data_IF_041507602784
#
_entry.id   IF_041507602784
#
_cell.length_a   1.000
_cell.length_b   1.000
_cell.length_c   1.000
_cell.angle_alpha   90.00
_cell.angle_beta   90.00
_cell.angle_gamma   90.00
#
_symmetry.space_group_name_H-M   'P 1'
#
loop_
_entity.id
_entity.type
_entity.pdbx_description
1 polymer ?
#
# COMPACT_ATOMS: atom_id res chain seq x y z
N UNK A 1 -7.69 -18.88 -43.11
CA UNK A 1 -8.97 -18.41 -42.19
C UNK A 1 -8.67 -17.95 -40.73
N UNK A 2 -7.36 -18.40 -40.04
CA UNK A 2 -7.23 -17.73 -38.52
C UNK A 2 -6.46 -16.75 -38.83
N UNK A 3 -5.74 -16.21 -40.01
CA UNK A 3 -4.84 -14.92 -40.28
C UNK A 3 -5.48 -14.14 -40.76
N UNK A 4 -6.67 -14.07 -41.31
CA UNK A 4 -7.26 -13.57 -42.11
C UNK A 4 -8.39 -12.92 -41.61
N UNK A 5 -9.23 -13.47 -40.37
CA UNK A 5 -9.62 -12.96 -39.10
C UNK A 5 -8.79 -11.83 -38.38
N UNK A 6 -7.38 -12.34 -38.26
CA UNK A 6 -7.00 -11.95 -37.25
C UNK A 6 -6.69 -10.38 -37.86
N UNK A 7 -6.36 -9.94 -39.47
CA UNK A 7 -6.01 -8.97 -40.10
C UNK A 7 -7.57 -8.03 -40.29
N UNK A 8 -8.60 -8.83 -40.38
CA UNK A 8 -9.77 -8.12 -40.42
C UNK A 8 -10.16 -6.88 -38.98
N UNK A 9 -9.74 -7.76 -37.81
CA UNK A 9 -9.81 -7.48 -36.33
C UNK A 9 -8.87 -6.37 -36.08
N UNK A 10 -7.87 -6.42 -36.68
CA UNK A 10 -6.77 -5.06 -37.21
C UNK A 10 -7.15 -4.15 -37.49
N UNK A 11 -7.71 -4.55 -38.93
CA UNK A 11 -8.25 -3.69 -39.64
C UNK A 11 -9.71 -2.25 -39.16
N UNK A 12 -10.37 -3.33 -38.75
CA UNK A 12 -11.70 -2.83 -37.49
C UNK A 12 -11.08 -2.19 -36.21
N UNK A 13 -10.03 -2.01 -36.03
CA UNK A 13 -9.71 -1.58 -34.72
C UNK A 13 -9.18 -0.19 -35.08
N UNK A 14 -7.84 0.16 -36.15
CA UNK A 14 -7.13 1.16 -36.66
C UNK A 14 -8.23 1.82 -37.12
N UNK A 15 -9.25 1.55 -38.17
CA UNK A 15 -10.73 1.82 -38.87
C UNK A 15 -11.49 3.07 -37.57
N UNK A 16 -11.66 2.03 -36.60
CA UNK A 16 -12.46 2.62 -35.32
C UNK A 16 -12.08 3.89 -34.72
N UNK A 17 -10.56 4.09 -34.72
CA UNK A 17 -9.84 5.05 -34.16
C UNK A 17 -9.49 5.93 -34.99
N UNK A 18 -9.98 5.85 -36.05
CA UNK A 18 -9.52 7.03 -37.18
C UNK A 18 -8.50 6.76 -38.28
N UNK A 19 -7.77 5.32 -37.87
CA UNK A 19 -6.33 5.86 -38.73
C UNK A 19 -6.29 4.62 -39.72
N UNK A 20 -4.92 4.81 -40.44
CA UNK A 20 -4.89 3.56 -41.90
C UNK A 20 -4.74 2.19 -41.23
N UNK A 21 -5.01 1.31 -41.33
CA UNK A 21 -4.59 0.07 -40.86
C UNK A 21 -3.26 -0.59 -41.44
N UNK A 22 -3.21 -0.13 -42.96
CA UNK A 22 -2.04 0.02 -43.68
C UNK A 22 -0.78 0.38 -43.16
N UNK A 23 -0.66 1.40 -42.84
CA UNK A 23 0.24 1.91 -42.30
C UNK A 23 0.71 1.70 -41.03
N UNK A 24 0.34 0.85 -39.93
CA UNK A 24 0.36 0.06 -39.03
C UNK A 24 1.18 -1.17 -39.61
N UNK A 25 0.25 -2.00 -40.11
CA UNK A 25 0.67 -2.96 -40.54
C UNK A 25 2.47 -3.23 -41.85
N UNK A 26 2.26 -2.20 -42.42
CA UNK A 26 3.73 -1.61 -42.82
C UNK A 26 4.98 -1.25 -41.79
N UNK A 27 4.64 -0.76 -40.92
CA UNK A 27 5.61 -0.48 -39.73
C UNK A 27 5.86 -1.58 -39.19
N UNK A 28 5.13 -2.93 -39.09
CA UNK A 28 5.73 -3.92 -38.31
C UNK A 28 6.87 -4.66 -39.09
N UNK A 29 7.05 -4.42 -40.49
CA UNK A 29 7.83 -4.61 -41.26
C UNK A 29 9.48 -4.47 -40.37
N UNK A 30 9.28 -3.09 -39.77
CA UNK A 30 10.68 -2.44 -39.56
C UNK A 30 10.71 -2.50 -37.97
N UNK A 31 9.78 -3.06 -37.19
CA UNK A 31 10.05 -3.08 -35.55
C UNK A 31 10.61 -4.05 -35.21
N UNK A 32 11.88 -3.63 -34.27
CA UNK A 32 12.32 -4.77 -33.84
C UNK A 32 11.65 -5.67 -32.79
N UNK A 33 12.03 -6.81 -32.71
CA UNK A 33 11.72 -7.68 -31.60
C UNK A 33 12.13 -7.40 -30.29
N UNK A 34 10.61 -7.59 -29.43
CA UNK A 34 11.12 -7.26 -27.69
C UNK A 34 11.34 -8.29 -27.41
N UNK A 35 12.67 -8.59 -26.67
CA UNK A 35 13.58 -9.01 -25.89
C UNK A 35 13.01 -9.07 -24.25
N UNK A 36 13.31 -10.10 -23.21
CA UNK A 36 12.72 -10.13 -22.57
C UNK A 36 13.78 -8.64 -21.93
N UNK A 37 14.61 -8.81 -21.46
CA UNK A 37 15.44 -7.43 -20.36
C UNK A 37 14.88 -6.30 -21.18
N UNK A 38 15.11 -5.53 -22.13
CA UNK A 38 14.39 -4.62 -22.89
C UNK A 38 12.92 -4.19 -22.29
N UNK A 39 11.94 -5.41 -22.70
CA UNK A 39 10.59 -4.99 -22.24
C UNK A 39 10.49 -5.06 -20.51
N UNK A 40 10.85 -5.49 -19.44
CA UNK A 40 10.83 -5.98 -18.16
C UNK A 40 11.87 -4.40 -17.73
N UNK A 41 13.12 -3.70 -18.72
CA UNK A 41 13.67 -2.77 -18.24
C UNK A 41 14.94 -2.84 -17.36
N UNK A 42 15.53 -4.03 -17.08
CA UNK A 42 16.19 -4.69 -16.37
C UNK A 42 17.31 -4.03 -16.12
N UNK A 43 18.05 -3.57 -17.00
CA UNK A 43 19.26 -2.60 -16.41
C UNK A 43 19.28 -1.60 -15.81
N UNK A 44 17.81 -1.14 -16.46
CA UNK A 44 17.40 0.19 -15.39
C UNK A 44 17.02 -0.20 -14.32
N UNK A 45 16.15 -1.29 -14.13
CA UNK A 45 15.44 -1.35 -12.52
C UNK A 45 17.03 -1.96 -11.78
N UNK A 46 18.30 -2.82 -11.83
CA UNK A 46 18.90 -3.22 -11.33
C UNK A 46 20.19 -2.11 -11.27
N UNK A 47 19.82 -1.00 -11.71
CA UNK A 47 20.70 0.73 -11.87
C UNK A 47 20.26 1.55 -10.26
N UNK A 48 19.11 1.24 -10.02
CA UNK A 48 18.22 2.10 -9.39
C UNK A 48 18.83 1.95 -7.68
N UNK A 49 19.86 1.37 -7.40
CA UNK A 49 20.17 0.72 -6.01
C UNK A 49 21.25 2.23 -5.36
N UNK A 50 21.04 3.09 -4.90
CA UNK A 50 21.90 4.38 -4.27
C UNK A 50 22.50 3.84 -3.25
N UNK A 51 23.32 3.00 -2.09
CA UNK A 51 23.54 2.97 -0.87
C UNK A 51 24.18 4.80 -0.41
N UNK A 52 24.09 4.69 0.87
CA UNK A 52 24.78 5.81 1.19
C UNK A 52 26.10 5.65 2.45
N UNK A 53 26.11 4.23 2.43
CA UNK A 53 27.64 3.62 3.11
C UNK A 53 28.01 2.28 2.17
N UNK A 54 28.73 2.07 2.73
CA UNK A 54 29.79 0.96 2.25
C UNK A 54 29.18 -0.48 2.97
N UNK A 55 28.14 -0.56 3.36
CA UNK A 55 27.75 -1.78 4.48
C UNK A 55 27.19 -2.67 3.35
N UNK A 56 27.31 -3.88 2.99
CA UNK A 56 26.32 -4.24 1.56
C UNK A 56 25.45 -4.72 2.22
N UNK A 57 24.49 -5.00 3.19
CA UNK A 57 23.22 -4.99 3.83
C UNK A 57 22.49 -3.42 3.54
N UNK A 58 22.84 -2.92 3.18
CA UNK A 58 22.08 -1.38 2.67
C UNK A 58 21.74 -1.71 1.59
N UNK A 59 22.33 -2.00 0.87
CA UNK A 59 21.81 -2.68 -0.99
C UNK A 59 20.40 -3.45 -1.08
N UNK A 60 20.60 -4.82 0.19
CA UNK A 60 19.72 -5.69 0.42
C UNK A 60 18.21 -4.73 1.31
N UNK A 61 18.27 -3.83 1.90
CA UNK A 61 17.47 -2.77 2.38
C UNK A 61 16.85 -2.14 1.46
N UNK A 62 17.85 -1.49 0.32
CA UNK A 62 16.86 -0.71 -0.63
C UNK A 62 16.19 -1.47 -1.19
N UNK A 63 16.88 -2.62 -2.26
CA UNK A 63 16.20 -3.20 -2.49
C UNK A 63 14.92 -4.00 -2.31
N UNK A 64 14.81 -4.58 -0.96
CA UNK A 64 13.55 -4.90 -0.26
C UNK A 64 12.48 -3.67 -0.43
N UNK A 65 12.72 -2.91 0.10
CA UNK A 65 11.79 -1.36 0.04
C UNK A 65 11.08 -1.49 -1.88
N UNK A 66 12.63 -1.51 -2.39
CA UNK A 66 12.14 -1.31 -4.24
C UNK A 66 10.78 -2.27 -4.34
N UNK A 67 11.11 -3.84 -4.13
CA UNK A 67 10.19 -4.48 -3.80
C UNK A 67 9.00 -4.40 -3.38
N UNK A 68 8.66 -4.08 -2.60
CA UNK A 68 7.57 -3.53 -1.72
C UNK A 68 6.95 -2.54 -2.43
N UNK A 69 7.55 -1.52 -2.81
CA UNK A 69 7.04 0.04 -3.41
C UNK A 69 6.51 -0.64 -4.92
N UNK A 70 6.89 -1.87 -5.81
CA UNK A 70 6.42 -2.36 -6.98
C UNK A 70 5.23 -3.26 -6.41
N UNK A 71 4.87 -4.07 -5.41
CA UNK A 71 3.91 -4.34 -5.51
C UNK A 71 3.02 -4.04 -5.09
N UNK A 72 3.61 -2.68 -4.01
CA UNK A 72 2.41 -1.59 -3.57
C UNK A 72 1.51 -1.05 -4.91
N UNK A 73 2.70 -0.69 -6.29
CA UNK A 73 1.85 -0.28 -7.17
C UNK A 73 0.96 -1.55 -8.10
N UNK A 74 1.61 -2.53 -7.93
CA UNK A 74 0.74 -3.73 -8.49
C UNK A 74 -0.86 -3.85 -7.60
N UNK A 75 -0.43 -3.38 -6.56
CA UNK A 75 -2.11 -3.68 -5.37
C UNK A 75 -2.84 -2.40 -5.59
N UNK A 76 -2.27 -0.93 -6.40
CA UNK A 76 -2.86 -0.07 -6.76
C UNK A 76 -3.41 0.05 -7.86
N UNK A 77 -3.42 -0.60 -8.94
CA UNK A 77 -3.27 -1.20 -10.16
C UNK A 77 -4.32 -1.72 -9.86
N UNK A 78 -4.86 -3.14 -9.08
CA UNK A 78 -5.73 -3.75 -9.09
C UNK A 78 -7.46 -2.88 -8.56
N UNK A 79 -6.85 -2.18 -7.33
CA UNK A 79 -8.02 -1.35 -6.84
C UNK A 79 -8.52 -0.07 -8.21
N UNK A 80 -7.83 0.52 -8.85
CA UNK A 80 -7.91 1.35 -9.74
C UNK A 80 -9.06 0.96 -10.68
N UNK A 81 -8.40 -0.52 -11.41
CA UNK A 81 -9.40 -1.42 -12.41
C UNK A 81 -10.92 -1.69 -11.26
N UNK A 82 -11.27 -1.58 -10.09
CA UNK A 82 -12.52 -1.66 -9.11
C UNK A 82 -12.77 -0.66 -9.54
N UNK A 83 -12.27 0.26 -9.45
CA UNK A 83 -12.88 1.77 -9.31
C UNK A 83 -13.19 2.48 -10.15
N UNK A 84 -12.56 1.86 -11.81
CA UNK A 84 -13.38 2.36 -12.54
C UNK A 84 -14.33 1.99 -13.41
N UNK A 85 -15.07 1.15 -12.73
CA UNK A 85 -15.86 0.02 -13.50
C UNK A 85 -17.31 0.39 -12.73
N UNK A 86 -18.15 1.09 -13.34
CA UNK A 86 -19.51 1.66 -13.11
C UNK A 86 -20.38 0.74 -12.48
N UNK A 87 -20.86 -0.42 -13.18
CA UNK A 87 -21.39 -1.39 -12.69
C UNK A 87 -20.94 -2.85 -12.38
N UNK A 88 -20.37 -2.79 -11.10
CA UNK A 88 -19.42 -3.94 -10.57
C UNK A 88 -20.15 -5.60 -10.26
N UNK A 89 -19.74 -6.13 -11.56
CA UNK A 89 -19.38 -7.79 -11.39
C UNK A 89 -19.34 -8.22 -10.08
N UNK A 90 -20.10 -8.98 -9.17
CA UNK A 90 -19.49 -9.37 -7.85
C UNK A 90 -18.15 -10.66 -8.58
N UNK A 91 -18.14 -11.63 -9.35
CA UNK A 91 -16.83 -12.33 -9.35
C UNK A 91 -15.88 -11.61 -10.01
N UNK A 92 -15.76 -10.59 -10.43
CA UNK A 92 -14.69 -8.82 -10.86
C UNK A 92 -14.42 -9.11 -9.69
N UNK A 93 -14.54 -8.16 -8.56
CA UNK A 93 -14.74 -7.42 -7.39
C UNK A 93 -13.86 -8.99 -6.12
N UNK A 94 -14.47 -10.18 -6.14
CA UNK A 94 -13.76 -10.86 -5.58
C UNK A 94 -12.83 -11.48 -5.97
N UNK A 95 -12.48 -11.56 -7.61
CA UNK A 95 -11.68 -11.84 -8.35
C UNK A 95 -10.11 -10.69 -7.95
N UNK A 96 -9.98 -9.35 -8.25
CA UNK A 96 -9.31 -8.89 -7.30
C UNK A 96 -9.06 -8.60 -6.31
N UNK A 97 -9.68 -8.38 -5.27
CA UNK A 97 -9.52 -8.95 -4.09
C UNK A 97 -8.52 -10.12 -3.78
N UNK A 98 -9.10 -11.01 -4.65
CA UNK A 98 -8.24 -12.16 -4.15
C UNK A 98 -6.50 -12.17 -4.84
N UNK A 99 -6.38 -11.02 -6.22
CA UNK A 99 -5.07 -10.69 -6.50
C UNK A 99 -4.23 -9.81 -5.48
N UNK A 100 -5.14 -8.83 -4.41
CA UNK A 100 -4.40 -8.00 -4.09
C UNK A 100 -4.35 -8.82 -2.50
N UNK A 101 -5.12 -9.79 -1.80
CA UNK A 101 -4.75 -10.49 -1.12
C UNK A 101 -3.50 -11.61 -1.38
N UNK A 102 -3.31 -12.58 -2.62
CA UNK A 102 -2.08 -12.61 -2.54
C UNK A 102 -0.74 -11.63 -2.82
N UNK A 103 -0.69 -10.23 -3.57
CA UNK A 103 0.11 -9.53 -3.00
C UNK A 103 0.85 -9.26 -1.67
N UNK A 104 -0.44 -9.10 -0.64
CA UNK A 104 0.15 -9.15 0.39
C UNK A 104 0.66 -10.09 1.22
N UNK A 105 0.28 -11.86 0.67
CA UNK A 105 0.85 -12.98 1.25
C UNK A 105 2.67 -12.38 0.92
N UNK A 106 2.42 -12.29 -0.30
CA UNK A 106 4.25 -12.35 -0.26
C UNK A 106 4.85 -11.33 -0.18
N UNK A 107 4.29 -10.13 0.68
CA UNK A 107 4.66 -8.48 1.48
C UNK A 107 5.28 -9.22 2.83
N UNK A 108 4.10 -9.75 3.35
CA UNK A 108 4.23 -10.51 4.56
C UNK A 108 5.42 -11.55 4.85
N UNK A 109 5.57 -12.46 3.55
CA UNK A 109 6.76 -13.35 4.07
C UNK A 109 8.09 -13.25 3.15
N UNK A 110 7.76 -12.16 2.65
CA UNK A 110 9.08 -11.16 1.90
C UNK A 110 10.05 -10.68 3.38
N UNK A 111 9.16 -10.60 4.28
CA UNK A 111 9.47 -9.89 6.04
C UNK A 111 10.91 -10.63 6.56
N UNK A 112 11.00 -12.14 6.11
CA UNK A 112 11.90 -13.18 6.26
C UNK A 112 13.48 -12.29 5.43
N UNK A 113 13.16 -11.60 4.32
CA UNK A 113 14.98 -10.78 3.70
C UNK A 113 15.21 -9.99 4.60
N UNK A 114 14.49 -9.18 5.51
CA UNK A 114 14.38 -8.20 6.52
C UNK A 114 15.29 -9.23 7.74
N UNK A 115 14.04 -9.76 8.21
CA UNK A 115 14.58 -10.42 9.39
C UNK A 115 15.91 -11.55 9.54
N UNK A 116 16.50 -11.91 8.65
CA UNK A 116 16.86 -13.48 8.26
C UNK A 116 17.96 -13.06 7.45
N UNK A 117 18.27 -11.90 6.24
CA UNK A 117 18.78 -11.57 5.34
C UNK A 117 19.60 -10.34 5.58
N UNK A 118 19.69 -10.11 6.39
CA UNK A 118 20.94 -8.41 6.96
C UNK A 118 21.49 -9.12 8.67
N UNK A 119 22.37 -8.81 8.68
CA UNK A 119 23.20 -8.89 9.55
C UNK A 119 23.10 -7.62 10.84
N UNK A 120 22.15 -8.06 11.89
CA UNK A 120 22.03 -7.10 12.82
C UNK A 120 23.15 -5.70 12.99
N UNK A 121 24.34 -5.84 13.12
CA UNK A 121 25.26 -5.37 13.70
C UNK A 121 25.47 -4.24 12.50
N UNK A 122 25.51 -4.59 10.67
CA UNK A 122 24.91 -3.74 9.79
C UNK A 122 23.86 -2.91 9.64
N UNK A 123 22.97 -3.33 9.64
CA UNK A 123 21.67 -2.72 9.89
C UNK A 123 21.67 -1.77 11.27
N UNK A 124 22.65 -2.06 12.30
CA UNK A 124 22.54 -1.18 13.45
C UNK A 124 23.20 0.40 12.87
N UNK A 125 24.54 0.01 12.17
CA UNK A 125 25.26 0.75 11.53
C UNK A 125 24.91 1.66 10.48
N UNK A 126 24.47 1.53 9.42
CA UNK A 126 23.66 2.34 8.30
C UNK A 126 22.16 2.66 8.59
N UNK A 127 21.93 2.21 9.31
CA UNK A 127 20.23 3.03 10.29
C UNK A 127 20.69 4.49 10.56
N UNK A 128 21.41 4.40 11.35
CA UNK A 128 21.93 6.06 11.46
C UNK A 128 22.15 6.64 10.41
N UNK A 129 22.71 6.55 9.36
CA UNK A 129 22.82 7.20 8.02
C UNK A 129 21.46 7.42 7.70
N UNK A 130 20.52 6.91 7.32
CA UNK A 130 19.26 6.53 6.97
C UNK A 130 18.37 8.04 7.72
N UNK A 131 18.21 8.40 8.61
CA UNK A 131 18.05 9.50 9.41
C UNK A 131 17.50 10.92 8.55
N UNK A 132 16.62 11.54 8.42
CA UNK A 132 15.11 11.15 8.89
C UNK A 132 14.43 10.30 8.21
N UNK A 133 14.62 9.61 7.38
CA UNK A 133 14.05 8.49 6.23
C UNK A 133 13.08 7.77 7.64
N UNK A 134 11.92 7.18 7.14
CA UNK A 134 11.00 6.21 7.98
C UNK A 134 9.68 5.79 7.25
N UNK A 135 9.80 5.01 6.92
CA UNK A 135 8.19 3.45 6.24
C UNK A 135 7.14 4.05 6.25
N UNK A 136 6.72 5.54 7.19
CA UNK A 136 5.93 5.83 6.97
C UNK A 136 5.25 7.02 6.11
N UNK A 137 6.31 6.84 5.08
CA UNK A 137 6.89 8.08 3.90
C UNK A 137 6.48 7.04 2.96
N UNK A 138 6.17 6.08 2.79
CA UNK A 138 5.56 5.33 1.35
C UNK A 138 4.22 6.27 1.26
N UNK A 139 4.39 6.81 -0.34
CA UNK A 139 2.71 7.41 -0.25
C UNK A 139 1.88 6.39 -0.83
N UNK A 140 2.88 5.04 -1.73
CA UNK A 140 1.87 3.97 -2.21
C UNK A 140 0.87 3.98 -1.12
N UNK A 141 1.62 3.05 -0.09
CA UNK A 141 0.91 2.22 0.82
C UNK A 141 0.07 3.58 1.62
N UNK A 142 0.05 4.68 1.73
CA UNK A 142 -1.11 5.97 2.44
C UNK A 142 -1.67 5.90 1.13
N UNK A 143 -1.85 5.93 -0.43
CA UNK A 143 -2.87 5.62 -1.02
C UNK A 143 -3.84 4.33 -0.87
N UNK A 144 -2.96 3.00 -0.21
CA UNK A 144 -3.39 1.66 -0.56
C UNK A 144 -4.85 1.99 0.60
N UNK A 145 -4.05 2.85 1.78
CA UNK A 145 -5.32 2.83 2.64
C UNK A 145 -6.19 3.61 2.39
N UNK A 146 -6.01 4.75 1.54
CA UNK A 146 -7.25 5.56 1.42
C UNK A 146 -8.04 5.10 0.29
N UNK A 147 -7.75 4.10 -0.37
CA UNK A 147 -8.20 3.28 -1.79
C UNK A 147 -9.32 2.47 -1.19
N UNK A 148 -8.78 1.72 0.48
CA UNK A 148 -9.77 0.76 0.89
C UNK A 148 -10.76 1.19 1.70
N UNK A 149 -10.99 2.61 2.19
CA UNK A 149 -11.60 2.76 2.97
C UNK A 149 -12.10 3.76 3.19
N UNK A 150 -12.80 4.63 3.76
CA UNK A 150 -12.82 5.51 4.38
C UNK A 150 -11.92 6.36 5.19
N UNK A 151 -11.83 7.91 5.57
CA UNK A 151 -11.10 8.90 6.21
C UNK A 151 -11.26 9.05 7.34
N UNK A 152 -12.30 8.45 7.75
CA UNK A 152 -12.84 8.31 9.33
C UNK A 152 -12.29 6.69 10.06
N UNK A 153 -12.14 6.01 9.03
CA UNK A 153 -11.28 4.52 9.21
C UNK A 153 -10.37 4.74 9.85
N UNK A 154 -9.45 5.80 9.00
CA UNK A 154 -8.06 5.83 9.44
C UNK A 154 -7.53 7.01 10.44
N UNK A 155 -8.59 7.79 10.90
CA UNK A 155 -8.33 8.59 12.00
C UNK A 155 -7.01 8.18 13.32
N UNK A 156 -6.34 8.70 13.38
CA UNK A 156 -6.06 8.76 14.69
C UNK A 156 -7.22 8.21 16.15
N UNK A 157 -6.58 7.58 17.05
CA UNK A 157 -7.73 6.90 18.32
C UNK A 157 -8.36 7.91 18.48
N UNK A 158 -7.68 9.02 18.99
CA UNK A 158 -7.76 9.89 19.90
C UNK A 158 -8.89 11.55 19.17
N UNK A 159 -8.81 11.02 17.52
CA UNK A 159 -9.85 12.05 16.51
C UNK A 159 -11.10 10.84 16.41
N UNK A 160 -11.00 9.59 16.51
CA UNK A 160 -12.09 8.53 16.24
C UNK A 160 -13.02 9.17 16.26
N UNK A 161 -13.47 9.46 18.41
CA UNK A 161 -14.73 10.03 18.71
C UNK A 161 -15.22 11.42 17.97
N UNK A 162 -14.70 12.10 17.51
CA UNK A 162 -14.64 13.41 17.25
C UNK A 162 -14.77 13.55 15.68
N UNK A 163 -14.71 12.45 14.65
CA UNK A 163 -14.85 12.19 13.28
C UNK A 163 -15.87 13.55 12.83
N UNK A 164 -16.68 13.76 13.77
CA UNK A 164 -17.67 14.49 12.43
C UNK A 164 -17.41 16.06 13.27
N UNK A 165 -16.53 16.54 13.74
CA UNK A 165 -16.32 17.71 14.43
C UNK A 165 -15.17 18.06 13.09
N UNK A 166 -14.53 16.97 11.88
CA UNK A 166 -13.77 17.49 11.26
C UNK A 166 -13.85 18.17 10.11
N UNK A 167 -13.41 18.93 9.90
CA UNK A 167 -14.60 20.43 8.48
C UNK A 167 -13.46 19.65 7.12
N UNK A 168 -13.71 18.49 6.61
CA UNK A 168 -13.63 18.56 4.83
C UNK A 168 -12.43 17.34 4.87
N UNK A 169 -12.33 17.19 3.42
CA UNK A 169 -10.93 16.18 3.80
C UNK A 169 -9.60 16.53 4.07
N UNK A 170 -9.27 17.79 3.93
CA UNK A 170 -7.94 18.14 4.13
C UNK A 170 -7.79 17.81 6.11
N UNK A 171 -8.54 18.43 6.58
CA UNK A 171 -8.44 18.37 8.22
C UNK A 171 -8.73 16.76 8.48
N UNK A 172 -9.45 15.83 7.53
CA UNK A 172 -9.06 13.80 8.08
C UNK A 172 -7.88 14.00 7.78
N UNK A 173 -7.13 14.24 6.81
CA UNK A 173 -5.83 13.67 6.31
C UNK A 173 -4.87 14.74 7.17
N UNK A 174 -5.17 15.51 8.07
CA UNK A 174 -3.99 16.26 9.32
C UNK A 174 -4.35 15.53 10.43
N UNK A 175 -5.28 14.10 10.42
CA UNK A 175 -5.65 13.78 11.64
C UNK A 175 -5.38 12.22 11.53
N UNK A 176 -5.30 11.88 10.08
CA UNK A 176 -4.60 10.50 9.96
C UNK A 176 -4.04 9.94 10.76
N UNK A 177 -3.85 8.36 11.16
CA UNK A 177 -3.25 7.62 12.20
C UNK A 177 -1.67 8.20 12.09
N UNK A 178 -0.99 8.20 11.12
CA UNK A 178 0.40 7.97 10.33
C UNK A 178 0.96 9.29 10.99
N UNK A 179 0.22 10.14 10.85
CA UNK A 179 0.36 12.05 11.27
C UNK A 179 0.94 11.55 12.51
N UNK A 180 0.56 11.28 13.71
CA UNK A 180 1.08 11.10 14.87
C UNK A 180 2.61 10.09 15.10
N UNK A 181 2.80 9.89 13.97
CA UNK A 181 4.66 9.48 13.90
C UNK A 181 6.07 10.73 13.75
N UNK A 182 4.86 11.46 13.21
CA UNK A 182 5.85 12.76 12.85
C UNK A 182 5.62 14.05 13.87
N UNK A 183 4.52 14.06 14.61
CA UNK A 183 3.62 15.36 15.46
C UNK A 183 4.02 15.25 16.81
N UNK A 184 4.64 16.41 17.50
CA UNK A 184 4.42 16.61 18.70
C UNK A 184 3.35 17.05 18.94
N UNK A 185 2.35 16.26 19.79
CA UNK A 185 0.95 16.56 20.36
C UNK A 185 1.04 17.91 21.54
N UNK A 186 1.98 18.15 21.97
CA UNK A 186 2.23 19.16 23.22
C UNK A 186 2.98 20.22 22.61
N UNK A 187 3.89 20.20 22.04
CA UNK A 187 4.22 21.62 21.17
C UNK A 187 3.19 21.79 19.98
N UNK A 188 2.51 21.33 19.15
CA UNK A 188 2.32 21.45 17.75
C UNK A 188 2.94 21.20 16.77
N UNK A 189 3.92 21.09 17.10
CA UNK A 189 4.91 20.70 16.11
C UNK A 189 5.60 19.25 15.15
N UNK A 190 5.65 19.52 13.90
CA UNK A 190 5.63 18.59 13.00
C UNK A 190 7.34 18.68 12.91
N UNK A 191 7.37 17.31 13.06
CA UNK A 191 9.00 16.63 12.71
C UNK A 191 9.46 17.59 10.96
N UNK A 192 10.86 17.34 11.21
CA UNK A 192 11.30 17.72 9.94
C UNK A 192 10.82 16.92 8.17
N UNK A 193 10.96 15.62 8.88
CA UNK A 193 10.32 14.24 7.94
C UNK A 193 8.76 14.21 7.49
N UNK A 194 8.03 14.67 8.54
CA UNK A 194 6.89 15.19 8.53
C UNK A 194 6.07 16.25 7.51
N UNK A 195 6.97 17.27 7.87
CA UNK A 195 6.78 18.75 7.13
C UNK A 195 7.59 18.32 5.43
N UNK A 196 8.68 17.60 5.62
CA UNK A 196 9.17 17.35 3.94
C UNK A 196 8.10 16.18 3.12
N UNK A 197 7.67 15.03 3.78
CA UNK A 197 6.43 14.69 2.85
C UNK A 197 5.31 14.89 2.79
N UNK A 198 4.64 16.24 3.56
CA UNK A 198 3.60 16.46 3.15
C UNK A 198 3.69 17.82 2.12
N UNK A 199 5.26 18.65 2.09
CA UNK A 199 5.21 19.10 0.95
C UNK A 199 5.67 18.74 -0.39
N UNK A 200 6.34 16.99 -0.31
CA UNK A 200 6.45 16.56 -1.45
C UNK A 200 4.72 16.17 -1.93
N UNK A 201 3.89 15.68 -0.87
CA UNK A 201 2.88 14.32 -1.28
C UNK A 201 1.82 15.11 -0.71
N UNK A 202 1.34 16.05 -0.09
CA UNK A 202 0.41 16.61 0.65
C UNK A 202 -0.64 16.75 -0.35
N UNK A 203 -0.27 17.58 -1.38
CA UNK A 203 -1.41 17.75 -2.31
C UNK A 203 -2.19 16.64 -3.34
N UNK A 204 -0.93 15.83 -3.80
CA UNK A 204 -0.93 14.71 -3.94
C UNK A 204 -2.51 13.53 -3.53
N UNK A 205 -1.69 13.04 -2.27
CA UNK A 205 -2.93 12.76 -1.42
C UNK A 205 -3.72 12.99 -0.97
N UNK A 206 -4.51 14.56 -0.81
CA UNK A 206 -5.85 15.21 -1.23
C UNK A 206 -6.28 14.86 -2.34
N UNK A 207 -5.71 15.35 -3.78
CA UNK A 207 -6.13 14.82 -4.94
C UNK A 207 -6.79 13.38 -4.55
N UNK A 208 -6.13 12.58 -4.77
CA UNK A 208 -6.33 11.03 -4.50
C UNK A 208 -7.45 10.68 -3.49
N UNK A 209 -7.74 11.35 -2.29
CA UNK A 209 -8.27 11.39 -1.33
C UNK A 209 -9.91 11.73 -1.64
N UNK A 210 -10.07 12.88 -2.65
CA UNK A 210 -10.99 13.53 -3.30
C UNK A 210 -11.73 12.16 -4.20
N UNK A 211 -10.55 11.57 -5.35
CA UNK A 211 -10.92 10.54 -6.29
C UNK A 211 -11.51 9.33 -5.87
N UNK A 212 -11.14 9.08 -4.31
CA UNK A 212 -11.28 7.99 -3.89
C UNK A 212 -12.75 7.47 -2.92
N UNK A 213 -13.18 9.16 -2.43
CA UNK A 213 -13.96 9.22 -1.08
C UNK A 213 -15.34 8.01 -1.54
N UNK A 214 -16.00 7.93 -3.16
CA UNK A 214 -17.18 7.32 -3.48
C UNK A 214 -16.52 5.89 -4.16
N UNK A 215 -15.82 5.84 -4.44
CA UNK A 215 -14.61 4.41 -5.22
C UNK A 215 -13.76 4.14 -4.12
N UNK A 216 -13.74 4.14 -3.27
CA UNK A 216 -12.69 3.38 -2.46
C UNK A 216 -13.10 1.73 -2.19
N UNK A 217 -13.06 0.90 -1.55
CA UNK A 217 -13.38 -0.49 -1.56
C UNK A 217 -14.69 -0.57 -0.77
N UNK A 218 -14.41 -0.15 0.22
CA UNK A 218 -15.63 0.01 0.96
C UNK A 218 -16.84 0.21 0.66
N UNK A 219 -16.78 1.92 -0.04
CA UNK A 219 -17.71 2.84 -0.77
C UNK A 219 -18.43 1.45 -1.77
N UNK A 220 -17.35 0.97 -2.38
CA UNK A 220 -17.65 0.22 -3.42
C UNK A 220 -19.14 -1.19 -2.90
N UNK A 221 -18.25 -1.92 -2.17
CA UNK A 221 -18.74 -2.67 -0.93
C UNK A 221 -20.29 -2.49 -0.83
N UNK A 222 -20.39 -1.08 -0.21
CA UNK A 222 -21.78 -0.61 0.53
C UNK A 222 -22.90 -0.51 -0.53
N UNK A 223 -22.49 -0.20 -1.78
CA UNK A 223 -22.75 -0.07 -3.21
C UNK A 223 -23.99 -1.07 -3.70
N UNK A 224 -23.02 -2.31 -3.39
CA UNK A 224 -23.65 -3.64 -4.07
C UNK A 224 -25.19 -3.95 -3.42
N UNK A 225 -25.65 -5.00 -4.18
CA UNK A 225 -26.78 -5.58 -3.90
C UNK A 225 -26.99 -6.05 -2.03
N UNK A 226 -28.35 -6.01 -1.43
CA UNK A 226 -27.89 -6.91 -0.36
C UNK A 226 -27.84 -8.26 -0.27
N UNK A 227 -27.89 -9.06 -1.13
CA UNK A 227 -27.83 -10.17 -2.01
C UNK A 227 -25.92 -10.25 -2.38
N UNK A 228 -25.55 -9.38 -3.33
CA UNK A 228 -24.09 -9.81 -2.91
C UNK A 228 -23.10 -9.37 -1.97
N UNK A 229 -23.92 -8.87 -0.84
CA UNK A 229 -23.11 -7.96 0.29
C UNK A 229 -22.87 -9.00 1.41
N UNK A 230 -23.84 -9.83 0.72
CA UNK A 230 -23.89 -11.10 1.74
C UNK A 230 -23.26 -12.54 1.50
N UNK A 231 -22.73 -12.60 0.29
CA UNK A 231 -22.33 -13.38 -0.67
C UNK A 231 -20.79 -13.86 0.30
N UNK A 232 -20.59 -15.10 0.51
CA UNK A 232 -19.47 -15.75 1.21
C UNK A 232 -18.04 -15.62 0.96
N UNK A 233 -18.26 -15.48 -0.27
CA UNK A 233 -16.87 -15.47 -0.84
C UNK A 233 -16.37 -14.29 -1.04
N UNK A 234 -17.68 -12.89 -1.01
CA UNK A 234 -16.79 -11.89 -0.74
C UNK A 234 -16.41 -11.39 0.56
N UNK A 235 -17.41 -11.33 1.60
CA UNK A 235 -16.65 -11.72 2.87
C UNK A 235 -15.77 -11.73 3.39
N UNK A 236 -15.03 -13.10 3.19
CA UNK A 236 -14.63 -13.96 2.80
C UNK A 236 -12.97 -12.70 2.42
N UNK A 237 -13.18 -12.57 0.93
CA UNK A 237 -12.03 -12.26 0.56
C UNK A 237 -11.69 -10.20 1.19
N UNK A 238 -12.81 -9.93 1.79
CA UNK A 238 -12.66 -8.50 2.13
C UNK A 238 -12.25 -8.43 3.78
N UNK A 239 -12.35 -9.62 4.73
CA UNK A 239 -11.64 -10.15 5.90
C UNK A 239 -10.83 -10.17 5.84
N UNK A 240 -10.19 -10.97 4.81
CA UNK A 240 -8.90 -11.52 4.90
C UNK A 240 -7.76 -10.62 4.53
N UNK A 241 -8.31 -9.11 3.66
CA UNK A 241 -7.51 -8.08 3.26
C UNK A 241 -7.32 -7.40 4.51
N UNK A 242 -8.40 -7.01 5.38
CA UNK A 242 -8.49 -6.49 6.19
C UNK A 242 -7.04 -6.82 7.60
N UNK A 243 -7.37 -8.29 7.54
CA UNK A 243 -6.78 -8.83 8.72
C UNK A 243 -5.22 -8.92 8.18
N UNK A 244 -4.77 -8.90 6.73
CA UNK A 244 -3.78 -9.14 6.24
C UNK A 244 -2.69 -8.08 6.44
N UNK A 245 -3.34 -6.86 5.78
CA UNK A 245 -3.08 -5.40 5.64
C UNK A 245 -3.11 -4.99 7.46
N UNK A 246 -4.04 -4.60 8.51
CA UNK A 246 -3.94 -3.74 9.46
C UNK A 246 -3.61 -5.08 10.76
N UNK A 247 -3.67 -5.69 10.44
CA UNK A 247 -2.77 -7.10 11.57
C UNK A 247 -1.75 -8.09 11.19
N UNK A 248 -1.84 -8.62 10.00
CA UNK A 248 -0.76 -9.66 9.76
C UNK A 248 0.75 -8.58 9.59
N UNK A 249 0.79 -8.09 8.54
CA UNK A 249 1.42 -6.96 8.07
C UNK A 249 2.14 -6.44 8.66
N UNK A 250 1.49 -5.53 9.69
CA UNK A 250 1.41 -4.63 10.59
C UNK A 250 2.14 -5.66 11.91
N UNK A 251 2.00 -6.89 12.10
CA UNK A 251 2.46 -7.25 13.49
C UNK A 251 3.73 -7.67 12.77
N UNK A 252 4.27 -8.46 11.65
CA UNK A 252 5.50 -9.01 11.21
C UNK A 252 6.59 -7.82 10.81
N UNK A 253 5.88 -6.53 10.63
CA UNK A 253 6.63 -5.01 10.33
C UNK A 253 7.55 -4.96 11.75
N UNK A 254 6.77 -4.72 12.74
CA UNK A 254 6.58 -4.83 13.93
C UNK A 254 7.79 -5.65 14.89
N UNK A 255 7.74 -7.02 15.06
CA UNK A 255 8.20 -8.36 15.12
C UNK A 255 9.60 -8.30 14.81
N UNK A 256 9.74 -7.60 13.16
CA UNK A 256 11.02 -7.35 12.22
C UNK A 256 12.05 -6.21 13.14
N UNK A 257 10.87 -4.85 13.42
CA UNK A 257 12.19 -3.86 13.98
C UNK A 257 12.06 -4.15 15.76
N UNK A 258 11.63 -5.02 16.30
CA UNK A 258 11.67 -5.99 17.50
C UNK A 258 13.13 -6.04 17.61
N UNK A 259 13.06 -7.33 16.59
CA UNK A 259 14.42 -7.89 15.95
C UNK A 259 15.65 -7.26 16.29
N UNK A 260 15.66 -6.05 15.73
CA UNK A 260 16.80 -5.49 15.50
C UNK A 260 17.42 -4.54 16.70
N UNK A 261 16.15 -4.15 17.06
CA UNK A 261 16.04 -2.79 17.57
C UNK A 261 16.52 -3.65 19.14
N UNK A 262 16.00 -4.45 19.84
CA UNK A 262 15.95 -5.19 21.03
C UNK A 262 17.68 -6.46 20.85
N UNK A 263 18.10 -6.70 19.82
CA UNK A 263 18.97 -7.43 19.67
C UNK A 263 20.26 -6.37 19.99
N UNK A 264 20.24 -5.08 20.25
CA UNK A 264 21.49 -4.60 20.56
C UNK A 264 21.84 -3.55 21.55
N UNK A 265 20.29 -4.39 22.55
CA UNK A 265 20.53 -4.59 24.64
C UNK A 265 20.11 -3.18 24.70
N UNK A 266 19.61 -2.23 24.08
CA UNK A 266 19.34 -0.64 24.27
C UNK A 266 18.11 -0.80 23.85
N UNK A 267 17.21 0.11 25.13
CA UNK A 267 16.25 0.64 24.45
C UNK A 267 16.00 1.41 23.05
N UNK A 268 16.20 1.27 22.24
CA UNK A 268 16.73 2.31 21.12
C UNK A 268 14.71 3.09 20.54
N UNK A 269 14.85 4.07 20.18
CA UNK A 269 14.01 4.70 19.54
C UNK A 269 13.88 4.37 18.11
N UNK A 270 12.31 4.65 17.63
CA UNK A 270 12.86 4.27 16.01
C UNK A 270 13.74 5.52 15.68
N UNK A 271 13.74 5.22 14.01
CA UNK A 271 14.60 6.14 13.19
C UNK A 271 14.23 7.85 13.18
N UNK A 272 12.85 7.94 13.55
CA UNK A 272 12.10 9.42 14.00
C UNK A 272 12.24 10.07 15.23
N UNK A 273 12.44 9.07 16.43
CA UNK A 273 12.31 9.44 17.61
C UNK A 273 11.05 9.38 18.27
N UNK A 274 10.29 8.29 17.65
CA UNK A 274 8.94 8.30 17.73
C UNK A 274 8.61 6.93 19.38
N UNK A 275 7.79 7.15 19.81
CA UNK A 275 7.36 5.72 20.49
C UNK A 275 6.58 4.61 19.56
N UNK A 276 7.39 4.13 18.91
CA UNK A 276 7.38 3.54 17.65
C UNK A 276 6.23 2.16 17.94
N UNK A 277 6.30 0.99 19.26
CA UNK A 277 5.51 0.60 20.08
C UNK A 277 4.10 0.79 19.45
N UNK A 278 4.05 2.05 20.15
CA UNK A 278 2.31 2.59 20.43
C UNK A 278 1.68 2.32 19.15
N UNK A 279 2.28 3.47 17.61
CA UNK A 279 2.05 3.70 16.50
C UNK A 279 1.69 1.98 15.56
N UNK A 280 2.47 1.03 15.72
CA UNK A 280 2.62 0.13 14.86
C UNK A 280 2.01 -0.89 15.47
N UNK A 281 1.58 -1.12 16.44
CA UNK A 281 0.72 -2.42 17.44
C UNK A 281 -0.53 -2.27 16.91
N UNK A 282 -0.95 -3.03 16.06
CA UNK A 282 -2.94 -2.94 16.22
C UNK A 282 -3.53 -2.51 17.10
N UNK A 283 -3.37 -3.24 18.17
CA UNK A 283 -4.50 -3.04 19.43
C UNK A 283 -4.30 -1.22 19.87
N UNK A 284 -3.33 -0.88 19.57
CA UNK A 284 -3.70 0.85 19.75
C UNK A 284 -3.69 1.88 18.95
N UNK A 285 -4.11 0.68 17.45
CA UNK A 285 -4.35 1.92 16.52
C UNK A 285 -5.45 1.56 15.99
N UNK A 286 -6.18 0.72 16.33
CA UNK A 286 -7.16 -0.31 15.73
C UNK A 286 -7.74 0.03 13.87
N UNK A 287 -6.86 -0.05 13.10
CA UNK A 287 -7.01 0.80 11.79
C UNK A 287 -7.88 -0.54 11.25
N UNK A 288 -9.38 -0.67 10.93
CA UNK A 288 -10.39 -1.65 10.34
C UNK A 288 -11.11 -1.08 9.37
N UNK A 289 -10.59 -1.20 8.03
CA UNK A 289 -11.24 -1.05 6.69
C UNK A 289 -12.33 -1.57 6.44
N UNK A 290 -12.89 -2.31 6.83
CA UNK A 290 -14.50 -2.76 6.69
C UNK A 290 -15.06 -3.21 8.08
N UNK A 291 -15.81 -2.31 8.77
CA UNK A 291 -15.85 -2.25 10.46
C UNK A 291 -17.47 -3.36 9.87
N UNK A 292 -18.04 -2.93 9.29
CA UNK A 292 -19.10 -3.86 8.96
C UNK A 292 -19.02 -5.59 8.71
N UNK A 293 -18.08 -5.75 8.75
CA UNK A 293 -17.59 -7.48 8.53
C UNK A 293 -17.78 -7.78 9.97
N UNK A 294 -17.22 -7.68 10.91
CA UNK A 294 -16.47 -8.07 11.63
C UNK A 294 -17.54 -7.91 12.66
N UNK A 295 -17.97 -8.52 13.60
CA UNK A 295 -18.78 -8.69 14.86
C UNK A 295 -17.84 -7.92 16.50
N UNK A 296 -18.86 -7.55 17.19
CA UNK A 296 -18.33 -6.83 18.54
C UNK A 296 -17.28 -7.37 19.14
N UNK A 297 -17.23 -8.80 19.18
CA UNK A 297 -16.43 -9.21 19.87
C UNK A 297 -14.87 -9.36 19.30
N UNK A 298 -14.96 -9.81 17.76
CA UNK A 298 -13.96 -9.41 16.42
C UNK A 298 -13.03 -8.09 16.84
N UNK A 299 -13.84 -6.97 16.85
CA UNK A 299 -13.49 -5.43 17.34
C UNK A 299 -12.76 -5.43 18.68
N UNK A 300 -13.50 -5.80 19.63
CA UNK A 300 -13.47 -5.82 20.70
C UNK A 300 -11.64 -6.56 21.01
N UNK A 301 -11.25 -7.53 20.27
CA UNK A 301 -9.89 -7.77 20.33
C UNK A 301 -9.42 -8.03 19.35
N UNK A 302 -9.49 -6.98 17.94
CA UNK A 302 -8.24 -6.16 17.24
C UNK A 302 -7.18 -6.27 17.66
N UNK A 303 -6.40 -7.01 16.95
CA UNK A 303 -4.73 -7.29 17.37
C UNK A 303 -4.40 -7.70 18.55
N UNK A 304 -5.34 -8.50 19.42
CA UNK A 304 -4.65 -9.15 20.67
C UNK A 304 -4.04 -10.50 20.28
N UNK A 305 -4.96 -11.05 19.78
CA UNK A 305 -4.44 -12.62 19.25
C UNK A 305 -2.97 -13.15 18.84
N UNK A 306 -2.34 -11.76 18.37
CA UNK A 306 -1.06 -12.11 18.16
C UNK A 306 -0.08 -11.31 19.19
N UNK A 307 -0.13 -11.39 20.36
CA UNK A 307 0.63 -11.48 21.36
C UNK A 307 1.70 -12.30 21.66
N UNK A 308 1.54 -13.19 21.22
CA UNK A 308 2.22 -15.20 21.14
C UNK A 308 3.86 -14.96 20.23
#
# INVERSE_FOLDING_TARGET
MEQEKLIEQINEKYKGLGENPDTYLSGLRYVNHVNYWDYCEVDTLLALQKPKTFLPDENVFIMYHQVNELLFKMILSEIHQVAEVENIELDFFVSRLGRINRYFDVLISSFAIMKYGMEVEQYMKFRDALTPASGFQSVQYRKIEIACTDLNNLLDARFKPKADELEGLQDKIDHLYWQAAGMNYKTGEKSLMLKTFEEQYGKELLDFAQQFETKNLRAIYLSLSEEDKKAPKLIKAMKALDDKINIKWTMTHYRTAEHYLESSGKAVAATGGSPWKKYMHPKYQKRIFFPELWSKEELDTWGHEHEE
#
